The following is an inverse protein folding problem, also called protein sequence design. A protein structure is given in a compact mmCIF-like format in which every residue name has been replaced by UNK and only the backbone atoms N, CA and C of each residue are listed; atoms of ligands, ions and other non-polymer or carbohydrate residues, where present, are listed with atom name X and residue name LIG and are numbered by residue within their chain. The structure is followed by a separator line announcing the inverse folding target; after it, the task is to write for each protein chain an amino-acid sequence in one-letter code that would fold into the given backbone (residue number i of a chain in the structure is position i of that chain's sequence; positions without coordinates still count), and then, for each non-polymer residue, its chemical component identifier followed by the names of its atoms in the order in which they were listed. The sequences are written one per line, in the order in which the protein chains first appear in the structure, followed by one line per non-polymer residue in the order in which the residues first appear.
data_IF_425286747465
#
_entry.id   IF_425286747465
#
_cell.length_a   1.000
_cell.length_b   1.000
_cell.length_c   1.000
_cell.angle_alpha   90.00
_cell.angle_beta   90.00
_cell.angle_gamma   90.00
#
_symmetry.space_group_name_H-M   'P 1'
#
loop_
_entity.id
_entity.type
_entity.pdbx_description
1 polymer ?
#
# COMPACT_ATOMS: atom_id res chain seq x y z
N UNK A 1 76.45 -24.53 -20.41
CA UNK A 1 75.03 -24.86 -20.30
C UNK A 1 74.45 -25.31 -18.82
N UNK A 2 73.67 -24.14 -18.38
CA UNK A 2 72.54 -24.45 -17.29
C UNK A 2 71.49 -23.12 -16.76
N UNK A 3 70.48 -23.91 -17.30
CA UNK A 3 69.00 -22.94 -17.36
C UNK A 3 68.74 -22.92 -16.35
N UNK A 4 68.28 -21.87 -14.98
CA UNK A 4 66.91 -22.15 -14.39
C UNK A 4 66.35 -21.23 -14.54
N UNK A 5 65.69 -21.75 -14.89
CA UNK A 5 63.86 -21.37 -15.38
C UNK A 5 63.13 -20.52 -14.33
N UNK A 6 63.06 -19.38 -14.60
CA UNK A 6 62.12 -18.22 -13.26
C UNK A 6 60.40 -19.19 -13.35
N UNK A 7 59.64 -19.42 -12.47
CA UNK A 7 58.19 -19.42 -12.38
C UNK A 7 57.45 -18.46 -11.94
N UNK A 8 56.74 -18.24 -13.07
CA UNK A 8 56.09 -16.79 -12.43
C UNK A 8 54.87 -17.51 -11.60
N UNK A 9 54.72 -17.38 -10.45
CA UNK A 9 53.40 -17.25 -9.52
C UNK A 9 52.31 -16.56 -10.85
N UNK A 10 51.39 -16.77 -11.01
CA UNK A 10 50.02 -16.30 -11.64
C UNK A 10 49.11 -16.29 -10.16
N UNK A 11 49.11 -14.94 -9.16
CA UNK A 11 47.84 -14.77 -8.52
C UNK A 11 46.61 -14.78 -8.97
N UNK A 12 46.04 -15.84 -9.02
CA UNK A 12 44.81 -16.31 -9.59
C UNK A 12 43.51 -15.22 -8.45
N UNK A 13 42.92 -13.91 -8.77
CA UNK A 13 42.20 -13.83 -7.81
C UNK A 13 40.62 -14.51 -7.96
N UNK A 14 40.85 -15.01 -6.99
CA UNK A 14 39.01 -15.64 -6.80
C UNK A 14 37.93 -14.52 -6.41
N UNK A 15 37.51 -13.94 -7.35
CA UNK A 15 36.28 -13.28 -6.76
C UNK A 15 34.93 -14.54 -6.46
N UNK A 16 35.19 -14.24 -4.93
CA UNK A 16 34.05 -14.97 -4.62
C UNK A 16 32.98 -14.32 -4.95
N UNK A 17 31.94 -15.03 -6.00
CA UNK A 17 30.42 -15.17 -5.97
C UNK A 17 29.69 -14.70 -5.08
N UNK A 18 29.26 -13.95 -4.18
CA UNK A 18 28.84 -13.83 -3.02
C UNK A 18 27.29 -14.12 -3.69
N UNK A 19 27.06 -15.57 -2.60
CA UNK A 19 25.59 -15.82 -3.25
C UNK A 19 24.23 -14.76 -2.18
N UNK A 20 23.47 -14.19 -3.14
CA UNK A 20 22.43 -13.63 -2.56
C UNK A 20 21.75 -14.06 -1.15
N UNK A 21 22.31 -13.48 -0.37
CA UNK A 21 21.88 -13.91 1.25
C UNK A 21 20.20 -13.18 1.12
N UNK A 22 19.59 -13.92 1.96
CA UNK A 22 18.16 -13.23 2.07
C UNK A 22 18.41 -11.72 2.61
N UNK A 23 19.05 -11.59 3.26
CA UNK A 23 19.45 -10.68 4.66
C UNK A 23 20.14 -9.48 3.59
N UNK A 24 19.99 -9.68 2.25
CA UNK A 24 21.04 -8.32 1.54
C UNK A 24 19.82 -8.03 0.66
N UNK A 25 19.01 -8.75 0.40
CA UNK A 25 18.26 -8.71 -1.39
C UNK A 25 16.39 -9.04 -0.55
N UNK A 26 15.54 -8.21 -0.82
CA UNK A 26 14.31 -8.72 -0.83
C UNK A 26 13.35 -8.30 -1.70
N UNK A 27 12.44 -9.15 -2.69
CA UNK A 27 11.73 -8.73 -3.42
C UNK A 27 10.25 -8.31 -2.91
N UNK A 28 9.66 -7.13 -3.02
CA UNK A 28 8.06 -7.34 -2.42
C UNK A 28 7.26 -6.87 -3.28
N UNK A 29 6.19 -7.60 -3.82
CA UNK A 29 5.19 -7.43 -4.56
C UNK A 29 4.22 -6.63 -3.66
N UNK A 30 3.77 -5.42 -4.94
CA UNK A 30 3.42 -4.26 -4.84
C UNK A 30 1.88 -4.54 -4.29
N UNK A 31 0.84 -5.56 -4.59
CA UNK A 31 -0.02 -5.55 -4.34
C UNK A 31 -0.06 -6.46 -2.75
N UNK A 32 1.08 -6.29 -2.08
CA UNK A 32 1.01 -7.09 -1.06
C UNK A 32 0.88 -5.71 0.18
N UNK A 33 1.51 -4.58 -0.46
CA UNK A 33 1.28 -3.40 -0.17
C UNK A 33 0.31 -3.37 1.15
N UNK A 34 0.34 -2.61 2.53
CA UNK A 34 -0.42 -2.44 3.09
C UNK A 34 -1.78 -1.33 3.31
N UNK A 35 -1.47 -0.91 2.61
CA UNK A 35 -2.53 0.37 2.30
C UNK A 35 -2.61 0.93 1.09
N UNK A 36 -3.49 0.29 0.22
CA UNK A 36 -3.51 0.73 -1.07
C UNK A 36 -3.64 2.48 -1.55
N UNK A 37 -4.22 2.54 -0.92
CA UNK A 37 -4.68 4.09 -0.93
C UNK A 37 -5.89 4.31 -1.88
N UNK A 38 -5.47 5.16 -3.35
CA UNK A 38 -5.93 5.19 -4.19
C UNK A 38 -5.65 4.29 -5.07
N UNK A 39 -4.91 3.16 -4.87
CA UNK A 39 -4.42 2.08 -6.01
C UNK A 39 -5.41 1.07 -5.82
N UNK A 40 -5.35 0.23 -7.15
CA UNK A 40 -6.48 -1.24 -6.80
C UNK A 40 -5.19 -2.32 -7.62
N UNK A 41 -5.48 -3.42 -7.26
CA UNK A 41 -5.43 -4.23 -6.95
C UNK A 41 -5.65 -4.81 -8.29
N UNK A 42 -4.50 -5.50 -9.83
CA UNK A 42 -5.15 -5.53 -10.79
C UNK A 42 -4.76 -6.98 -11.01
N UNK A 43 -4.95 -7.89 -12.03
CA UNK A 43 -4.54 -9.33 -12.20
C UNK A 43 -4.12 -9.05 -13.58
N UNK A 44 -2.55 -9.61 -14.15
CA UNK A 44 -2.01 -9.75 -15.04
C UNK A 44 -1.25 -11.17 -15.07
N UNK A 45 -1.09 -12.18 -16.04
CA UNK A 45 -0.50 -13.44 -15.92
C UNK A 45 1.23 -12.55 -16.28
N UNK A 46 1.71 -11.68 -16.63
CA UNK A 46 2.90 -11.38 -16.96
C UNK A 46 2.96 -10.24 -15.56
N UNK A 47 2.53 -10.00 -14.55
CA UNK A 47 2.95 -9.20 -13.56
C UNK A 47 4.01 -10.53 -12.65
N UNK A 48 4.55 -10.40 -12.02
CA UNK A 48 5.10 -10.56 -10.89
C UNK A 48 3.95 -11.21 -9.56
N UNK A 49 3.74 -12.35 -8.93
CA UNK A 49 2.76 -12.33 -8.18
C UNK A 49 1.23 -12.79 -8.78
N UNK A 50 1.24 -12.97 -10.22
CA UNK A 50 0.22 -12.34 -11.17
C UNK A 50 -1.05 -10.77 -10.89
N UNK A 51 -0.33 -10.26 -10.07
CA UNK A 51 -1.05 -9.02 -9.90
C UNK A 51 -0.10 -7.80 -9.38
N UNK A 52 -1.26 -6.14 -9.69
CA UNK A 52 0.03 -5.53 -10.02
C UNK A 52 -1.11 -4.15 -8.94
N UNK A 53 -0.34 -2.95 -8.19
CA UNK A 53 -1.27 -1.86 -7.92
C UNK A 53 -1.02 -0.74 -9.19
N UNK A 54 -2.10 -0.20 -9.45
CA UNK A 54 -2.43 0.73 -10.40
C UNK A 54 -3.65 1.39 -9.85
N UNK A 55 -3.13 2.84 -10.62
CA UNK A 55 -4.04 4.21 -10.05
C UNK A 55 -5.54 4.04 -11.28
N UNK A 56 -6.56 4.35 -11.10
CA UNK A 56 -7.48 4.20 -11.68
C UNK A 56 -8.18 5.57 -12.46
N UNK A 57 -8.61 5.29 -13.64
CA UNK A 57 -9.16 6.85 -14.04
C UNK A 57 -10.32 8.34 -12.94
N UNK A 58 -10.96 7.17 -12.45
CA UNK A 58 -12.15 7.58 -11.62
C UNK A 58 -11.56 7.69 -10.21
N UNK A 59 -9.85 7.39 -10.18
CA UNK A 59 -9.65 7.85 -8.76
C UNK A 59 -9.48 9.63 -8.35
N UNK A 60 -11.02 9.79 -7.83
CA UNK A 60 -11.19 11.48 -7.12
C UNK A 60 -10.21 12.03 -6.20
N UNK A 61 -10.19 10.64 -5.23
CA UNK A 61 -9.12 10.90 -4.57
C UNK A 61 -7.60 10.59 -4.67
N UNK A 62 -7.41 10.94 -6.17
CA UNK A 62 -5.98 10.55 -6.63
C UNK A 62 -4.38 11.13 -5.57
N UNK A 63 -4.98 11.24 -4.51
CA UNK A 63 -4.04 12.11 -3.12
C UNK A 63 -3.57 10.90 -2.10
N UNK A 64 -4.27 9.85 -2.00
CA UNK A 64 -3.77 8.70 -1.04
C UNK A 64 -2.84 7.65 -1.65
N UNK A 65 -1.84 8.06 -1.42
CA UNK A 65 -0.76 7.04 -1.60
C UNK A 65 -0.93 5.59 -1.31
N UNK A 66 0.23 4.62 -1.89
CA UNK A 66 0.06 3.19 -1.62
C UNK A 66 1.24 3.39 -0.58
N UNK A 67 1.14 2.50 0.31
CA UNK A 67 2.11 2.25 1.76
C UNK A 67 1.80 1.30 2.05
N UNK A 68 3.02 0.95 2.48
CA UNK A 68 3.79 -0.21 3.74
C UNK A 68 5.36 -0.63 4.10
N UNK A 69 5.15 -1.10 5.36
CA UNK A 69 6.19 -1.15 6.00
C UNK A 69 7.47 -2.75 5.39
N UNK A 70 8.22 -1.97 5.02
CA UNK A 70 9.59 -3.59 5.21
C UNK A 70 10.20 -3.15 5.93
N UNK A 71 10.72 -4.34 6.75
CA UNK A 71 12.40 -4.50 7.74
C UNK A 71 13.51 -4.98 7.34
N UNK A 72 14.62 -4.11 7.06
CA UNK A 72 16.31 -4.89 6.91
C UNK A 72 16.91 -4.80 7.99
N UNK A 73 17.34 -5.95 8.03
CA UNK A 73 17.87 -6.90 8.70
C UNK A 73 19.23 -6.53 9.10
N UNK A 74 19.79 -5.56 8.61
CA UNK A 74 20.97 -4.81 8.41
C UNK A 74 21.13 -3.37 7.92
N UNK A 75 22.33 -2.15 8.02
CA UNK A 75 22.28 -0.95 7.53
C UNK A 75 23.02 -1.14 6.41
N UNK A 76 23.06 -0.07 5.17
CA UNK A 76 24.23 -0.52 4.32
C UNK A 76 23.43 0.41 3.37
N UNK A 77 24.11 0.71 2.47
CA UNK A 77 23.49 0.93 0.93
C UNK A 77 22.85 0.47 0.07
N UNK A 78 21.42 0.27 -0.39
CA UNK A 78 20.91 -0.89 -0.55
C UNK A 78 19.82 0.32 -2.26
N UNK A 79 20.02 -0.76 -3.34
CA UNK A 79 19.37 -0.23 -4.73
C UNK A 79 18.42 -0.39 -4.26
N UNK A 80 17.38 0.80 -4.95
CA UNK A 80 16.05 0.03 -5.48
C UNK A 80 15.66 0.59 -6.77
N UNK A 81 15.32 -0.92 -7.05
CA UNK A 81 14.79 -1.54 -8.52
C UNK A 81 12.74 -1.49 -8.50
N UNK A 82 12.64 -0.88 -9.46
CA UNK A 82 11.10 -1.25 -9.49
C UNK A 82 10.64 -1.61 -10.52
N UNK A 83 9.64 -2.66 -11.03
CA UNK A 83 9.07 -3.12 -11.91
C UNK A 83 7.83 -2.56 -12.28
N UNK A 84 7.74 -1.94 -13.41
CA UNK A 84 6.39 -1.11 -13.74
C UNK A 84 5.75 -1.83 -15.28
N UNK A 85 4.38 -1.75 -15.45
CA UNK A 85 3.70 -1.74 -16.65
C UNK A 85 3.97 -0.39 -16.89
N UNK A 86 4.78 -0.41 -18.88
CA UNK A 86 4.26 0.59 -19.43
C UNK A 86 3.89 0.16 -20.65
N UNK A 87 3.82 0.90 -21.87
CA UNK A 87 3.20 0.38 -23.35
C UNK A 87 4.09 1.78 -24.13
N UNK A 88 4.59 0.49 -25.47
CA UNK A 88 5.64 1.03 -26.69
C UNK A 88 4.63 2.23 -27.15
N UNK A 89 3.56 1.79 -27.87
CA UNK A 89 2.46 2.82 -28.64
C UNK A 89 1.90 3.72 -28.04
N UNK A 90 1.19 3.77 -26.63
CA UNK A 90 -0.07 4.70 -26.08
C UNK A 90 0.06 5.40 -25.10
N UNK A 91 1.11 6.68 -25.13
CA UNK A 91 1.43 7.74 -24.49
C UNK A 91 2.66 6.82 -23.00
N UNK A 92 3.54 6.38 -24.35
CA UNK A 92 5.03 5.95 -23.53
C UNK A 92 5.32 6.86 -22.41
N UNK A 93 6.06 5.87 -21.32
CA UNK A 93 6.52 6.90 -20.63
C UNK A 93 5.66 8.38 -19.81
N UNK A 94 4.53 7.88 -19.81
CA UNK A 94 3.25 8.67 -18.71
C UNK A 94 2.84 8.05 -17.71
N UNK A 95 3.11 7.07 -17.32
CA UNK A 95 2.39 6.04 -16.32
C UNK A 95 3.91 6.78 -15.12
N UNK A 96 3.88 7.53 -14.76
CA UNK A 96 5.23 7.90 -14.02
C UNK A 96 4.90 7.80 -12.63
N UNK A 97 5.40 7.59 -11.51
CA UNK A 97 5.05 7.39 -10.01
C UNK A 97 5.97 7.32 -9.24
N UNK A 98 6.44 8.20 -8.36
CA UNK A 98 7.58 8.12 -7.01
C UNK A 98 7.66 7.16 -6.30
N UNK A 99 8.99 6.38 -5.99
CA UNK A 99 8.82 5.36 -4.50
C UNK A 99 9.28 6.56 -3.87
N UNK A 100 9.00 6.61 -2.39
CA UNK A 100 9.52 7.38 -1.09
C UNK A 100 9.91 6.03 -0.41
N UNK A 101 11.23 6.83 -0.01
CA UNK A 101 11.33 5.71 1.72
C UNK A 101 12.06 6.54 2.62
N UNK A 102 10.62 6.39 3.54
CA UNK A 102 10.47 7.33 4.51
C UNK A 102 10.67 8.97 4.38
N UNK A 103 9.58 8.76 3.42
CA UNK A 103 9.01 10.59 3.35
C UNK A 103 9.94 10.82 1.94
N UNK A 104 11.20 10.36 1.92
CA UNK A 104 12.00 10.85 0.94
C UNK A 104 12.23 10.11 -0.46
N UNK A 105 11.72 10.89 -1.54
CA UNK A 105 11.28 10.32 -2.87
C UNK A 105 13.03 10.18 -3.43
N UNK A 106 13.06 9.16 -4.36
CA UNK A 106 14.08 9.02 -5.03
C UNK A 106 14.28 10.23 -6.77
N UNK A 107 15.41 10.13 -6.85
CA UNK A 107 15.44 11.50 -7.88
C UNK A 107 14.86 10.82 -9.33
N UNK A 108 15.08 9.39 -9.51
CA UNK A 108 14.26 9.17 -10.66
C UNK A 108 12.82 8.18 -10.22
N UNK A 109 12.13 8.92 -11.22
CA UNK A 109 10.83 8.14 -11.19
C UNK A 109 10.79 6.52 -12.16
N UNK A 110 9.91 5.83 -11.68
CA UNK A 110 9.89 4.90 -12.71
C UNK A 110 8.50 4.58 -13.15
N UNK A 111 8.09 3.88 -14.44
CA UNK A 111 7.33 3.98 -15.13
C UNK A 111 7.87 5.27 -16.04
N UNK A 112 8.98 5.31 -16.52
CA UNK A 112 9.52 6.23 -17.69
C UNK A 112 10.30 5.41 -18.67
N UNK A 113 9.77 3.91 -18.89
CA UNK A 113 10.73 3.23 -19.83
C UNK A 113 10.27 3.08 -21.23
N UNK A 114 8.62 3.36 -21.32
CA UNK A 114 8.30 3.59 -22.77
C UNK A 114 8.69 1.85 -23.37
N UNK A 115 8.79 1.04 -22.70
CA UNK A 115 8.49 -0.84 -23.21
C UNK A 115 7.04 -1.25 -22.90
N UNK A 116 7.19 -2.07 -23.97
CA UNK A 116 5.69 -2.96 -23.90
C UNK A 116 5.40 -3.74 -23.03
N UNK A 117 4.40 -3.34 -21.62
CA UNK A 117 4.67 -4.34 -20.86
C UNK A 117 5.62 -4.02 -19.62
N UNK A 118 5.80 -5.18 -18.77
CA UNK A 118 6.75 -4.93 -17.28
C UNK A 118 7.97 -5.20 -17.70
N UNK A 119 8.90 -4.00 -16.92
CA UNK A 119 10.07 -3.67 -16.90
C UNK A 119 10.68 -3.21 -15.63
N UNK A 120 11.36 -3.41 -15.11
CA UNK A 120 13.32 -3.25 -14.37
C UNK A 120 13.47 -1.60 -14.55
N UNK A 121 13.78 -1.22 -13.78
CA UNK A 121 14.10 0.74 -13.77
C UNK A 121 14.82 0.75 -12.30
N UNK A 122 15.79 0.74 -12.10
CA UNK A 122 16.86 1.64 -11.44
C UNK A 122 16.80 2.65 -10.86
N UNK A 123 15.92 3.68 -9.85
CA UNK A 123 15.58 4.28 -9.31
C UNK A 123 16.73 5.35 -8.21
N UNK A 124 17.68 4.05 -7.77
CA UNK A 124 18.88 4.69 -7.27
C UNK A 124 19.85 3.93 -5.88
N UNK A 125 20.49 4.51 -5.51
CA UNK A 125 20.73 3.86 -4.11
C UNK A 125 20.71 4.55 -3.04
N UNK A 126 20.36 4.02 -1.88
CA UNK A 126 19.95 5.21 -0.06
C UNK A 126 20.61 4.18 0.75
N UNK A 127 21.81 5.16 1.32
CA UNK A 127 22.05 4.24 2.41
C UNK A 127 21.20 4.39 3.83
N UNK A 128 20.82 3.40 4.19
CA UNK A 128 19.39 3.13 5.26
C UNK A 128 20.33 2.18 6.52
N UNK A 129 19.61 2.59 7.35
CA UNK A 129 19.90 2.01 8.80
C UNK A 129 19.27 0.35 8.69
N UNK A 130 19.83 -0.60 9.59
CA UNK A 130 18.88 -1.78 10.18
C UNK A 130 17.45 -1.66 10.49
N UNK A 131 16.47 -1.86 10.55
CA UNK A 131 15.15 -1.93 10.96
C UNK A 131 14.38 -1.28 10.19
N UNK A 132 13.10 -0.60 10.50
CA UNK A 132 12.13 -0.54 9.87
C UNK A 132 11.73 0.65 9.03
N UNK A 133 11.28 0.26 7.87
CA UNK A 133 11.73 1.30 6.85
C UNK A 133 10.03 1.59 5.86
N UNK A 134 9.29 3.09 6.03
CA UNK A 134 8.12 2.89 5.26
C UNK A 134 8.27 3.26 3.60
N UNK A 135 7.98 2.40 2.94
CA UNK A 135 7.51 2.70 1.50
C UNK A 135 6.28 3.15 1.12
N UNK A 136 6.45 4.50 0.05
CA UNK A 136 5.45 4.83 -0.47
C UNK A 136 5.26 4.97 -2.14
N UNK A 137 4.64 4.64 -2.44
CA UNK A 137 3.97 4.85 -4.24
C UNK A 137 2.95 6.23 -4.56
N UNK A 138 3.78 7.46 -4.96
CA UNK A 138 2.89 8.19 -5.48
C UNK A 138 3.01 8.87 -6.47
N UNK A 139 1.35 8.58 -7.31
CA UNK A 139 1.22 9.11 -8.84
C UNK A 139 1.59 10.35 -8.71
N UNK A 140 2.87 10.68 -9.49
CA UNK A 140 3.17 11.75 -9.82
C UNK A 140 2.51 12.72 -11.08
N UNK A 141 2.46 11.90 -12.19
CA UNK A 141 1.71 12.21 -13.57
C UNK A 141 0.48 12.14 -13.70
N UNK A 142 -0.43 11.49 -12.71
CA UNK A 142 -1.92 11.35 -12.02
C UNK A 142 -2.52 10.93 -13.79
N UNK A 143 -1.51 9.57 -14.07
CA UNK A 143 -1.31 9.45 -15.49
C UNK A 143 -1.24 7.59 -15.11
N UNK A 144 -2.32 7.30 -14.38
CA UNK A 144 -2.23 5.59 -14.19
C UNK A 144 -1.17 4.87 -13.34
N UNK A 145 -0.44 5.28 -13.00
CA UNK A 145 0.58 4.85 -12.11
C UNK A 145 0.55 3.67 -11.76
N UNK A 146 1.53 2.38 -12.44
CA UNK A 146 1.52 0.80 -12.38
C UNK A 146 2.78 0.36 -11.87
N UNK A 147 2.34 -0.02 -10.41
CA UNK A 147 3.71 -0.98 -9.70
C UNK A 147 3.32 -2.53 -9.56
N UNK A 148 4.42 -3.26 -10.41
CA UNK A 148 4.09 -4.43 -10.11
C UNK A 148 5.02 -4.89 -8.37
N UNK A 149 6.41 -4.75 -8.73
CA UNK A 149 7.30 -4.89 -7.50
C UNK A 149 8.29 -4.13 -7.42
N UNK A 150 8.82 -4.42 -5.83
CA UNK A 150 10.15 -3.51 -5.57
C UNK A 150 11.53 -4.50 -5.50
N UNK A 151 12.37 -4.30 -5.86
CA UNK A 151 13.34 -4.91 -5.36
C UNK A 151 14.87 -4.27 -4.90
N UNK A 152 14.95 -4.57 -3.97
CA UNK A 152 16.18 -4.02 -2.99
C UNK A 152 17.15 -4.51 -2.16
N UNK A 153 18.16 -4.44 -2.64
CA UNK A 153 19.83 -5.14 -2.63
C UNK A 153 20.48 -4.49 -2.18
N UNK A 154 21.47 -4.62 -1.19
CA UNK A 154 22.90 -4.29 -1.01
C UNK A 154 23.95 -4.48 -2.04
N UNK A 155 23.29 -5.66 -2.91
CA UNK A 155 24.40 -6.53 -3.69
C UNK A 155 24.48 -5.32 -5.40
N UNK A 156 25.44 -5.52 -6.30
CA UNK A 156 25.50 -5.11 -7.88
C UNK A 156 23.99 -5.98 -8.74
N UNK A 157 23.46 -6.87 -7.94
CA UNK A 157 22.38 -7.21 -8.76
C UNK A 157 21.34 -7.27 -9.19
N UNK A 158 21.35 -6.67 -10.45
CA UNK A 158 19.83 -6.54 -11.54
C UNK A 158 19.14 -7.55 -11.13
N UNK A 159 17.57 -7.38 -10.92
CA UNK A 159 16.57 -8.40 -10.72
C UNK A 159 16.36 -8.62 -12.26
N UNK A 160 16.97 -8.16 -13.58
CA UNK A 160 15.86 -8.77 -14.83
C UNK A 160 17.14 -9.54 -15.19
N UNK A 161 18.48 -10.24 -14.58
CA UNK A 161 19.15 -10.91 -15.07
C UNK A 161 18.56 -12.59 -14.33
N UNK A 162 17.74 -12.34 -13.08
CA UNK A 162 17.27 -13.12 -12.29
C UNK A 162 16.31 -14.01 -13.16
N UNK A 163 16.29 -15.22 -12.84
CA UNK A 163 14.74 -16.12 -13.32
C UNK A 163 13.90 -15.81 -12.17
N UNK A 164 12.57 -16.18 -12.53
CA UNK A 164 11.46 -16.26 -11.60
C UNK A 164 11.33 -16.81 -10.50
N UNK A 165 11.88 -18.11 -10.40
CA UNK A 165 12.36 -19.01 -9.69
C UNK A 165 13.40 -18.49 -8.54
N UNK A 166 14.55 -17.76 -8.82
CA UNK A 166 15.29 -16.93 -8.23
C UNK A 166 14.26 -15.64 -7.32
N UNK A 167 13.72 -14.75 -7.80
CA UNK A 167 12.89 -13.94 -7.88
C UNK A 167 12.22 -14.09 -6.69
N UNK A 168 11.22 -15.63 -6.99
CA UNK A 168 10.06 -15.77 -5.61
C UNK A 168 10.96 -16.32 -4.46
N UNK A 169 12.41 -16.60 -4.68
CA UNK A 169 13.09 -16.73 -3.13
C UNK A 169 13.44 -15.96 -2.42
N UNK A 170 13.71 -14.48 -3.15
CA UNK A 170 14.06 -13.35 -2.33
C UNK A 170 12.61 -12.80 -1.62
N UNK A 171 11.29 -13.05 -2.09
CA UNK A 171 9.91 -12.73 -2.13
C UNK A 171 9.69 -12.55 -0.51
N UNK A 172 9.20 -11.46 -0.15
CA UNK A 172 9.22 -11.39 1.65
C UNK A 172 7.80 -10.66 1.46
N UNK A 173 6.59 -10.86 2.87
CA UNK A 173 5.56 -10.14 2.44
C UNK A 173 6.07 -9.30 3.76
N UNK A 174 5.65 -8.12 3.48
CA UNK A 174 5.68 -6.78 4.35
C UNK A 174 5.07 -7.25 5.53
N UNK A 175 5.83 -6.11 6.63
CA UNK A 175 4.70 -6.69 8.33
C UNK A 175 3.89 -5.59 8.42
N UNK A 176 2.81 -6.22 8.64
CA UNK A 176 1.34 -5.17 9.15
C UNK A 176 2.01 -3.75 10.34
N UNK A 177 1.53 -2.96 9.42
CA UNK A 177 1.46 -1.54 10.94
C UNK A 177 0.14 -2.07 11.69
N UNK A 178 0.45 -2.21 13.05
CA UNK A 178 -1.28 -1.91 14.02
C UNK A 178 -1.31 -0.57 14.00
N UNK A 179 -2.40 -0.23 12.93
CA UNK A 179 -3.05 1.27 13.37
C UNK A 179 -3.99 1.17 14.24
N UNK A 180 -4.10 1.51 15.14
CA UNK A 180 -5.51 1.79 16.23
C UNK A 180 -6.52 2.22 15.36
N UNK A 181 -7.59 1.32 15.96
CA UNK A 181 -8.67 1.99 14.83
C UNK A 181 -8.82 3.12 15.56
N UNK A 182 -9.29 4.37 14.80
CA UNK A 182 -9.49 5.95 15.42
C UNK A 182 -10.78 5.75 16.30
N UNK A 183 -10.86 5.92 17.27
CA UNK A 183 -11.69 5.59 18.36
C UNK A 183 -13.12 6.23 17.89
N UNK A 184 -13.20 7.24 17.09
CA UNK A 184 -14.73 7.72 16.50
C UNK A 184 -14.97 6.73 15.42
N UNK A 185 -14.75 5.68 15.15
CA UNK A 185 -15.09 5.15 14.55
C UNK A 185 -15.77 3.35 14.95
N UNK A 186 -15.25 3.05 16.39
CA UNK A 186 -15.91 2.14 17.39
C UNK A 186 -17.34 2.08 17.61
N UNK A 187 -18.19 1.21 16.95
CA UNK A 187 -19.49 1.17 17.29
C UNK A 187 -19.66 0.65 18.78
N UNK A 188 -20.55 1.30 19.35
CA UNK A 188 -20.58 1.69 20.92
C UNK A 188 -22.33 0.47 20.85
N UNK A 189 -21.99 -0.45 21.51
CA UNK A 189 -23.42 -0.99 21.81
C UNK A 189 -24.16 -0.23 23.19
N UNK A 190 -24.71 0.43 22.96
CA UNK A 190 -25.83 1.16 23.88
C UNK A 190 -26.78 0.57 24.17
N UNK A 191 -27.22 0.62 25.60
CA UNK A 191 -28.25 -0.33 26.39
C UNK A 191 -29.37 1.26 26.40
N UNK A 192 -30.28 0.59 25.54
CA UNK A 192 -31.32 1.64 25.34
C UNK A 192 -33.22 1.58 25.65
N UNK A 193 -32.82 0.22 27.30
CA UNK A 193 -34.10 0.28 27.53
C UNK A 193 -34.65 1.36 28.17
N UNK A 194 -33.95 2.32 28.88
CA UNK A 194 -34.14 3.55 29.07
C UNK A 194 -33.98 4.70 29.37
N UNK A 195 -33.65 4.78 27.50
CA UNK A 195 -33.57 6.26 26.70
C UNK A 195 -34.52 7.21 26.52
N UNK A 196 -34.43 8.50 26.93
CA UNK A 196 -34.99 9.30 26.90
C UNK A 196 -35.23 9.58 25.22
N UNK A 197 -36.30 10.08 25.07
CA UNK A 197 -36.63 10.76 23.62
C UNK A 197 -35.60 12.49 23.25
N UNK A 198 -34.58 12.58 23.10
CA UNK A 198 -34.69 13.87 22.47
C UNK A 198 -35.22 14.58 21.55
N UNK A 199 -35.06 13.99 20.63
CA UNK A 199 -35.58 14.60 19.42
C UNK A 199 -35.89 13.00 18.61
N UNK A 200 -37.39 13.86 17.23
CA UNK A 200 -37.42 12.95 16.51
C UNK A 200 -37.77 13.60 14.93
N UNK A 201 -37.01 12.57 14.09
CA UNK A 201 -37.63 12.88 12.77
C UNK A 201 -38.77 11.55 12.40
N UNK A 202 -39.90 11.90 11.83
CA UNK A 202 -40.95 11.05 11.60
C UNK A 202 -41.42 11.44 9.74
N UNK A 203 -41.81 9.88 9.22
CA UNK A 203 -42.69 9.96 7.84
C UNK A 203 -43.42 9.28 8.15
N UNK A 204 -44.62 8.81 7.23
CA UNK A 204 -44.92 7.45 7.47
C UNK A 204 -44.54 6.15 6.99
N UNK A 205 -43.26 6.47 6.59
CA UNK A 205 -42.39 4.87 6.54
C UNK A 205 -40.65 4.94 7.08
N UNK A 206 -40.82 6.22 8.08
CA UNK A 206 -39.26 6.13 8.21
C UNK A 206 -39.55 7.04 9.49
N UNK A 207 -38.61 6.51 10.66
CA UNK A 207 -38.35 7.45 12.29
C UNK A 207 -37.26 7.34 12.27
N UNK A 208 -36.76 8.77 12.50
CA UNK A 208 -35.08 8.59 13.25
C UNK A 208 -35.52 9.38 14.30
N UNK A 209 -34.72 9.06 15.72
CA UNK A 209 -35.04 8.79 17.08
C UNK A 209 -33.47 9.64 17.59
N UNK A 210 -33.41 10.35 18.03
CA UNK A 210 -32.10 11.07 19.07
C UNK A 210 -32.66 10.58 20.57
N UNK A 211 -31.99 9.66 21.00
CA UNK A 211 -31.99 9.31 22.68
C UNK A 211 -30.85 9.81 22.95
N UNK A 212 -31.43 9.96 24.95
CA UNK A 212 -30.22 10.07 26.08
C UNK A 212 -29.87 8.20 25.61
N UNK A 213 -27.92 8.37 25.75
CA UNK A 213 -27.72 7.26 26.37
C UNK A 213 -26.46 7.63 27.01
N UNK A 214 -25.74 6.37 27.30
CA UNK A 214 -24.24 6.48 27.49
C UNK A 214 -23.46 5.63 26.57
N UNK A 215 -22.07 6.26 26.78
CA UNK A 215 -20.87 5.56 26.02
C UNK A 215 -20.32 3.93 27.04
N UNK A 216 -19.54 3.22 26.58
CA UNK A 216 -19.05 2.28 27.68
C UNK A 216 -18.49 2.87 28.38
N UNK A 217 -17.85 4.18 28.70
CA UNK A 217 -17.65 4.78 30.12
C UNK A 217 -18.22 5.41 30.85
N UNK A 218 -19.54 5.50 30.34
CA UNK A 218 -20.67 6.11 31.44
C UNK A 218 -20.94 7.61 31.33
N UNK A 219 -20.49 8.25 30.22
CA UNK A 219 -20.36 9.69 29.87
C UNK A 219 -21.56 10.01 28.95
N UNK A 220 -22.51 11.15 29.31
CA UNK A 220 -23.71 11.01 28.54
C UNK A 220 -23.64 11.00 27.13
N UNK A 221 -24.22 10.34 26.41
CA UNK A 221 -23.97 9.92 25.08
C UNK A 221 -25.67 10.83 24.05
N UNK A 222 -25.18 10.51 23.16
CA UNK A 222 -26.84 10.38 22.05
C UNK A 222 -26.72 9.47 20.74
N UNK A 223 -28.11 8.72 21.23
CA UNK A 223 -28.33 7.54 20.44
C UNK A 223 -29.03 7.55 19.53
N UNK A 224 -28.43 7.58 18.03
CA UNK A 224 -29.31 7.38 16.97
C UNK A 224 -30.42 6.33 16.64
N UNK A 225 -31.49 5.89 16.15
CA UNK A 225 -31.85 4.95 16.33
C UNK A 225 -32.93 5.36 14.90
N UNK A 226 -32.66 4.35 14.05
CA UNK A 226 -33.48 4.65 12.54
C UNK A 226 -34.90 3.20 12.62
N UNK A 227 -35.76 3.47 12.35
CA UNK A 227 -36.96 2.44 11.73
C UNK A 227 -37.46 2.75 10.92
N UNK A 228 -37.44 1.86 10.09
CA UNK A 228 -38.54 1.64 8.71
C UNK A 228 -39.82 0.93 9.23
N UNK A 229 -40.99 1.10 8.33
CA UNK A 229 -42.48 0.65 8.41
C UNK A 229 -42.29 -0.52 7.21
N UNK A 230 -42.55 -2.36 8.31
CA UNK A 230 -42.06 -2.87 7.06
C UNK A 230 -43.18 -3.71 7.35
N UNK A 231 -44.22 -4.09 5.87
CA UNK A 231 -45.09 -5.09 6.32
C UNK A 231 -45.94 -4.53 7.94
N UNK A 232 -46.46 -2.64 7.89
CA UNK A 232 -47.14 -2.70 8.83
C UNK A 232 -46.42 -2.75 10.44
N UNK A 233 -45.33 -3.86 10.56
CA UNK A 233 -44.47 -2.78 11.74
C UNK A 233 -43.27 -2.09 11.77
N UNK A 234 -43.10 -1.46 12.81
CA UNK A 234 -41.85 -0.89 12.84
C UNK A 234 -40.69 -1.51 13.05
N UNK A 235 -39.78 -2.03 11.95
CA UNK A 235 -38.32 -2.94 11.82
C UNK A 235 -37.53 -1.49 12.33
N UNK A 236 -36.55 -2.07 13.21
CA UNK A 236 -35.28 -1.81 13.54
C UNK A 236 -34.31 -2.25 12.66
N UNK A 237 -33.79 -1.38 12.11
CA UNK A 237 -32.48 -1.01 11.05
C UNK A 237 -31.57 -1.81 11.70
N UNK A 238 -30.47 -3.03 11.38
CA UNK A 238 -29.68 -3.69 12.24
C UNK A 238 -28.44 -2.64 13.05
N UNK A 239 -28.60 -2.55 13.93
CA UNK A 239 -27.89 -1.76 14.95
C UNK A 239 -26.60 -2.09 14.76
N UNK A 240 -25.81 -1.35 13.79
CA UNK A 240 -24.48 -0.82 14.98
C UNK A 240 -24.51 0.82 14.66
N UNK A 241 -25.06 1.05 16.32
CA UNK A 241 -25.38 2.56 17.03
C UNK A 241 -23.55 3.00 16.42
N UNK A 242 -23.34 3.25 15.45
CA UNK A 242 -22.01 3.92 15.27
C UNK A 242 -21.49 3.47 13.77
N UNK A 243 -22.61 1.94 13.35
CA UNK A 243 -22.62 2.21 11.56
C UNK A 243 -23.52 3.12 10.09
N UNK A 244 -24.44 3.78 11.00
CA UNK A 244 -24.42 4.48 10.11
C UNK A 244 -24.30 5.97 9.98
N UNK A 245 -23.62 6.13 8.66
CA UNK A 245 -22.69 7.46 8.50
C UNK A 245 -24.08 8.48 8.74
N UNK A 246 -23.87 9.61 9.55
CA UNK A 246 -24.46 10.78 9.42
C UNK A 246 -23.70 11.47 8.01
N UNK A 247 -25.08 11.45 7.28
CA UNK A 247 -24.83 13.01 6.66
C UNK A 247 -25.59 14.27 6.66
N UNK A 248 -24.94 14.99 7.06
CA UNK A 248 -25.38 16.25 7.15
C UNK A 248 -24.69 17.04 6.11
N UNK A 249 -25.77 17.15 5.16
CA UNK A 249 -26.30 17.64 3.94
C UNK A 249 -26.44 19.42 4.80
N UNK A 250 -26.18 20.47 5.01
CA UNK A 250 -26.16 21.93 4.97
C UNK A 250 -26.33 22.62 3.44
N UNK A 251 -27.68 22.81 3.09
CA UNK A 251 -27.44 24.28 2.52
C UNK A 251 -27.71 25.46 2.98
N UNK A 252 -26.59 26.52 3.03
CA UNK A 252 -27.33 27.47 3.20
C UNK A 252 -28.17 28.21 2.39
N UNK A 253 -29.39 28.98 3.11
CA UNK A 253 -30.55 29.77 2.38
C UNK A 253 -30.35 30.19 0.76
N UNK A 254 -30.85 30.00 -0.35
CA UNK A 254 -30.58 30.84 -1.53
C UNK A 254 -31.53 31.97 -1.77
#
# INVERSE_FOLDING_TARGET
MNALTRGVLAAAAMTAAQGLRAADTMLIEAEDFQFHGAWMRVGDAAASGRFYLHVPHDARDSRYDAVTRVTLDAGGDYAFWVRSRDFAQDRPKMRRFALRVNDVPFEQEAGTHGREGFAWQLLGRRALAAGDHLLVLHDTARAYGRCDAIFITRTDKDPGTLSGAQLNRLRVRPKALRVAEPEAFRSVAVDGADAATLARLETPALRVTFASGRDPQGKPWIVRRTRLLSAGAWVDLPDAAGGETLFVQHAADA
#
